data_IF_438428444704
#
_entry.id   IF_438428444704
#
_cell.length_a   1.000
_cell.length_b   1.000
_cell.length_c   1.000
_cell.angle_alpha   90.00
_cell.angle_beta   90.00
_cell.angle_gamma   90.00
#
_symmetry.space_group_name_H-M   'P 1'
#
loop_
_entity.id
_entity.type
_entity.pdbx_description
1 polymer ?
#
# COMPACT_ATOMS: atom_id res chain seq x y z
N UNK A 1 30.38 -2.21 22.63
CA UNK A 1 30.07 -2.43 22.15
C UNK A 1 29.01 -2.19 21.63
N UNK A 2 28.37 -2.14 20.50
CA UNK A 2 27.50 -1.98 19.64
C UNK A 2 26.53 -3.02 19.32
N UNK A 3 26.82 -4.15 19.74
CA UNK A 3 26.15 -5.23 19.06
C UNK A 3 24.28 -4.91 18.98
N UNK A 4 23.49 -4.31 19.58
CA UNK A 4 22.37 -3.88 20.05
C UNK A 4 21.75 -2.68 19.29
N UNK A 5 22.44 -2.54 18.48
CA UNK A 5 22.23 -1.96 17.15
C UNK A 5 21.14 -1.75 15.92
N UNK A 6 21.59 -3.13 15.58
CA UNK A 6 20.10 -3.62 14.68
C UNK A 6 18.54 -3.58 15.67
N UNK A 7 18.70 -4.05 16.86
CA UNK A 7 17.13 -4.27 17.15
C UNK A 7 16.57 -3.24 17.44
N UNK A 8 17.14 -1.80 17.62
CA UNK A 8 15.94 -0.59 17.48
C UNK A 8 15.64 -0.01 16.56
N UNK A 9 16.61 -0.57 15.59
CA UNK A 9 16.02 -0.46 14.00
C UNK A 9 15.61 -0.67 13.16
N UNK A 10 14.97 -2.44 13.89
CA UNK A 10 14.18 -3.34 13.40
C UNK A 10 12.68 -2.97 14.07
N UNK A 11 12.59 -2.55 15.10
CA UNK A 11 11.51 -2.06 16.04
C UNK A 11 10.86 -1.21 15.28
N UNK A 12 12.31 -0.39 15.25
CA UNK A 12 11.74 1.45 14.61
C UNK A 12 11.19 0.78 12.92
N UNK A 13 11.64 0.13 11.87
CA UNK A 13 11.07 0.12 10.97
C UNK A 13 9.57 -0.92 10.94
N UNK A 14 9.30 -1.75 12.19
CA UNK A 14 8.04 -1.98 12.36
C UNK A 14 7.18 -1.25 12.82
N UNK A 15 7.31 -0.01 13.64
CA UNK A 15 6.45 0.85 13.58
C UNK A 15 6.09 1.83 12.53
N UNK A 16 7.10 2.08 11.91
CA UNK A 16 7.17 2.85 10.39
C UNK A 16 6.02 3.05 9.78
N UNK A 17 5.89 1.04 9.17
CA UNK A 17 5.10 0.78 8.28
C UNK A 17 3.94 0.64 9.26
N UNK A 18 3.96 0.38 10.53
CA UNK A 18 2.52 0.36 10.98
C UNK A 18 1.61 1.90 11.10
N UNK A 19 2.50 2.91 11.64
CA UNK A 19 2.23 4.34 11.70
C UNK A 19 1.79 4.46 10.00
N UNK A 20 2.48 4.47 9.08
CA UNK A 20 2.13 4.42 7.38
C UNK A 20 1.02 3.96 7.21
N UNK A 21 0.70 2.81 7.19
CA UNK A 21 -0.35 1.98 6.87
C UNK A 21 -1.46 2.90 7.56
N UNK A 22 -1.91 3.38 8.69
CA UNK A 22 -2.51 3.75 9.13
C UNK A 22 -2.87 5.75 8.57
N UNK A 23 -1.66 6.17 8.21
CA UNK A 23 -1.70 7.76 7.42
C UNK A 23 -2.05 7.59 6.18
N UNK A 24 -1.70 6.59 5.86
CA UNK A 24 -2.04 6.36 4.20
C UNK A 24 -3.62 6.39 3.84
N UNK A 25 -3.98 4.93 4.30
CA UNK A 25 -5.21 5.23 4.44
C UNK A 25 -6.28 5.88 4.47
N UNK A 26 -6.03 7.19 5.80
CA UNK A 26 -6.45 8.58 5.85
C UNK A 26 -6.53 9.59 4.61
N UNK A 27 -5.19 9.54 3.68
CA UNK A 27 -4.94 10.49 2.90
C UNK A 27 -3.86 11.54 3.38
N UNK A 28 -3.33 11.11 4.31
CA UNK A 28 -1.96 11.97 5.19
C UNK A 28 -0.80 11.61 4.26
N UNK A 29 -0.24 11.86 3.64
CA UNK A 29 0.82 11.34 2.71
C UNK A 29 1.97 12.69 2.83
N UNK A 30 2.04 13.35 3.96
CA UNK A 30 3.03 14.81 4.10
C UNK A 30 4.45 13.52 5.00
N UNK A 31 4.46 12.68 5.49
CA UNK A 31 4.87 11.88 6.04
C UNK A 31 5.39 10.50 5.74
N UNK A 32 5.16 10.43 4.40
CA UNK A 32 5.88 9.04 3.78
C UNK A 32 6.77 8.61 3.71
N UNK A 33 7.28 7.56 4.54
CA UNK A 33 8.59 6.86 5.13
C UNK A 33 9.24 6.66 3.54
N UNK A 34 9.24 7.27 2.25
CA UNK A 34 10.00 6.63 1.38
C UNK A 34 10.68 7.49 1.22
N UNK A 35 11.88 7.16 0.61
CA UNK A 35 13.83 7.32 0.14
C UNK A 35 12.81 8.30 -0.98
N UNK A 36 13.81 9.21 -1.65
CA UNK A 36 13.42 9.99 -3.21
C UNK A 36 13.26 8.93 -4.10
N UNK A 37 14.45 8.00 -4.01
CA UNK A 37 14.69 7.17 -5.48
C UNK A 37 13.96 5.60 -4.73
N UNK A 38 12.75 5.69 -3.85
CA UNK A 38 12.36 4.47 -3.67
C UNK A 38 11.55 3.72 -5.02
N UNK A 39 10.98 2.57 -4.97
CA UNK A 39 10.73 1.98 -5.79
C UNK A 39 9.43 0.86 -5.12
N UNK A 40 8.19 1.28 -6.08
CA UNK A 40 6.95 0.21 -5.04
C UNK A 40 6.53 -0.09 -6.41
N UNK A 41 6.37 -1.93 -6.31
CA UNK A 41 5.25 -2.48 -7.17
C UNK A 41 4.62 -3.25 -6.80
N UNK A 42 3.26 -3.36 -7.34
CA UNK A 42 2.16 -3.92 -7.08
C UNK A 42 0.85 -4.80 -8.06
N UNK A 43 0.39 -5.21 -8.01
CA UNK A 43 -0.44 -5.79 -9.37
C UNK A 43 -1.01 -5.21 -10.26
N UNK A 44 -0.65 -3.56 -10.29
CA UNK A 44 -1.15 -2.01 -11.18
C UNK A 44 0.45 -2.38 -11.65
N UNK A 45 1.42 -2.39 -11.56
CA UNK A 45 2.39 -1.91 -11.96
C UNK A 45 3.79 -1.52 -11.15
N UNK A 46 4.68 -0.68 -11.49
CA UNK A 46 5.51 -0.23 -11.12
C UNK A 46 5.95 1.15 -10.92
N UNK A 47 6.35 1.83 -9.82
CA UNK A 47 6.32 3.37 -9.50
C UNK A 47 7.77 3.69 -9.19
N UNK A 48 8.67 4.37 -10.10
CA UNK A 48 9.79 5.18 -9.04
C UNK A 48 9.52 6.34 -8.83
N UNK A 49 10.24 6.41 -7.69
CA UNK A 49 10.71 7.54 -6.94
C UNK A 49 9.49 7.66 -6.20
N UNK A 50 9.37 8.35 -5.04
CA UNK A 50 8.61 8.82 -4.42
C UNK A 50 7.69 9.77 -4.56
N UNK A 51 7.88 10.52 -5.43
CA UNK A 51 6.76 11.26 -6.51
C UNK A 51 5.49 10.61 -6.55
N UNK A 52 5.86 9.62 -7.66
CA UNK A 52 5.07 8.47 -8.20
C UNK A 52 4.81 7.65 -7.48
N UNK A 53 5.02 7.10 -6.25
CA UNK A 53 4.51 6.52 -5.24
C UNK A 53 3.24 6.56 -4.84
N UNK A 54 3.71 8.44 -4.11
CA UNK A 54 2.47 9.31 -3.53
C UNK A 54 1.14 9.27 -4.85
N UNK A 55 1.84 9.76 -5.77
CA UNK A 55 0.70 9.98 -6.77
C UNK A 55 -0.36 8.46 -6.71
N UNK A 56 0.22 7.69 -6.83
CA UNK A 56 0.22 6.11 -6.87
C UNK A 56 -1.45 6.06 -5.34
N UNK A 57 -1.41 6.43 -4.10
CA UNK A 57 -2.17 6.45 -2.87
C UNK A 57 -3.22 7.77 -3.35
N UNK A 58 -2.52 8.24 -3.85
CA UNK A 58 -3.62 9.76 -4.45
C UNK A 58 -4.38 9.02 -5.31
N UNK A 59 -4.76 8.20 -6.04
CA UNK A 59 -5.68 7.96 -6.66
C UNK A 59 -6.43 6.57 -6.21
N UNK A 60 -6.09 6.03 -5.41
CA UNK A 60 -6.38 5.26 -4.49
C UNK A 60 -7.53 5.59 -3.61
N UNK A 61 -7.00 6.91 -2.53
CA UNK A 61 -8.01 7.73 -2.05
C UNK A 61 -8.64 8.79 -2.63
N UNK A 62 -9.09 9.00 -3.89
CA UNK A 62 -9.48 9.27 -4.66
C UNK A 62 -11.08 8.61 -4.70
N UNK A 63 -10.70 7.24 -5.25
CA UNK A 63 -11.74 6.22 -5.09
C UNK A 63 -12.25 6.06 -3.83
N UNK A 64 -11.78 5.53 -3.03
CA UNK A 64 -11.85 4.89 -1.60
C UNK A 64 -11.82 6.26 -0.82
N UNK A 65 -12.36 7.08 -0.40
CA UNK A 65 -12.26 8.62 0.15
C UNK A 65 -12.23 8.30 1.89
N UNK A 66 -12.92 7.26 2.21
CA UNK A 66 -13.22 6.80 3.58
C UNK A 66 -12.67 5.66 4.14
N UNK A 67 -11.62 5.24 3.87
CA UNK A 67 -10.71 4.02 3.53
C UNK A 67 -10.35 3.59 4.94
N UNK A 68 -10.16 2.22 5.68
CA UNK A 68 -9.64 2.27 6.75
C UNK A 68 -8.17 0.84 6.42
N UNK A 69 -7.33 0.84 7.36
CA UNK A 69 -6.38 -0.18 7.32
C UNK A 69 -5.96 -0.66 8.50
N UNK A 70 -6.29 -1.49 8.73
CA UNK A 70 -5.41 -2.09 9.94
C UNK A 70 -4.30 -3.51 9.48
N UNK A 71 -3.54 -3.63 10.63
CA UNK A 71 -2.14 -4.27 10.54
C UNK A 71 -2.46 -5.51 11.20
N UNK A 72 -2.68 -6.70 10.36
CA UNK A 72 -3.02 -7.93 11.62
C UNK A 72 -1.67 -8.56 11.93
N UNK A 73 -0.64 -8.29 10.93
CA UNK A 73 0.93 -9.09 11.88
C UNK A 73 2.07 -8.73 11.06
N UNK A 74 3.15 -8.52 11.42
CA UNK A 74 4.29 -8.29 10.83
C UNK A 74 5.57 -9.85 11.15
N UNK A 75 6.27 -9.38 10.46
CA UNK A 75 7.42 -10.17 10.36
C UNK A 75 8.65 -9.45 9.51
N UNK A 76 9.99 -8.97 11.06
CA UNK A 76 10.82 -8.66 10.24
C UNK A 76 12.28 -9.46 10.08
N UNK A 77 12.68 -9.22 9.40
CA UNK A 77 14.56 -9.43 9.00
C UNK A 77 15.47 -8.75 8.74
N UNK A 78 15.85 -8.46 9.75
CA UNK A 78 17.10 -7.25 8.94
C UNK A 78 16.24 -6.06 8.80
N UNK A 79 16.41 -6.03 7.51
CA UNK A 79 16.06 -4.83 6.86
C UNK A 79 14.73 -4.57 6.24
N UNK A 80 14.43 -6.04 6.35
CA UNK A 80 13.20 -6.33 6.13
C UNK A 80 11.89 -6.58 6.51
N UNK A 81 10.49 -5.46 6.28
CA UNK A 81 9.32 -5.93 7.37
C UNK A 81 8.26 -6.42 5.96
N UNK A 82 7.61 -7.41 6.27
CA UNK A 82 6.56 -8.01 5.73
C UNK A 82 5.30 -7.87 6.54
N UNK A 83 4.53 -7.39 6.14
CA UNK A 83 2.95 -6.49 7.12
C UNK A 83 1.90 -7.02 6.14
N UNK A 84 1.01 -7.89 7.19
CA UNK A 84 -0.16 -7.75 5.97
C UNK A 84 -1.23 -7.04 6.95
N UNK A 85 -2.00 -6.69 5.86
CA UNK A 85 -3.00 -5.76 6.12
C UNK A 85 -4.20 -5.79 5.76
N UNK A 86 -5.52 -5.51 6.26
CA UNK A 86 -6.83 -5.67 6.01
C UNK A 86 -7.23 -4.07 5.65
N UNK A 87 -7.70 -3.67 4.65
CA UNK A 87 -8.12 -2.52 3.73
C UNK A 87 -9.59 -2.54 3.39
N UNK A 88 -10.47 -1.43 4.20
CA UNK A 88 -11.74 -1.64 4.18
C UNK A 88 -12.41 -0.37 3.48
N UNK A 89 -13.24 -0.41 2.39
CA UNK A 89 -13.91 1.45 1.84
C UNK A 89 -14.71 0.91 0.82
N UNK A 90 -15.68 1.72 0.84
CA UNK A 90 -16.63 1.90 0.19
C UNK A 90 -16.09 2.77 -1.77
N UNK A 91 -16.24 2.29 -2.44
CA UNK A 91 -15.67 2.72 -3.51
C UNK A 91 -17.05 4.22 -4.15
N UNK A 92 -16.61 5.46 -3.73
CA UNK A 92 -17.46 6.40 -3.82
C UNK A 92 -17.02 7.63 -4.63
N UNK A 93 -15.60 7.51 -5.32
CA UNK A 93 -14.93 8.39 -6.02
C UNK A 93 -14.60 7.40 -7.53
N UNK A 94 -14.08 7.93 -8.46
CA UNK A 94 -13.72 7.43 -9.76
C UNK A 94 -12.59 6.46 -9.56
N UNK A 95 -12.25 5.58 -9.76
CA UNK A 95 -10.91 4.88 -10.23
C UNK A 95 -10.22 4.36 -11.22
N UNK A 96 -9.05 5.44 -11.30
CA UNK A 96 -8.36 5.92 -12.65
C UNK A 96 -7.57 4.51 -12.42
N UNK A 97 -7.43 4.16 -13.97
CA UNK A 97 -6.62 2.68 -14.16
C UNK A 97 -5.75 2.88 -15.34
N UNK A 98 -4.96 2.22 -15.65
CA UNK A 98 -4.42 2.08 -17.08
C UNK A 98 -5.80 2.21 -18.40
N UNK A 99 -6.58 1.21 -18.05
CA UNK A 99 -7.92 0.59 -19.66
C UNK A 99 -8.96 1.51 -19.31
N UNK A 100 -8.79 3.02 -18.51
CA UNK A 100 -9.59 3.60 -18.43
C UNK A 100 -10.07 4.56 -16.79
N UNK A 101 -11.29 4.42 -16.47
CA UNK A 101 -11.39 5.04 -15.31
C UNK A 101 -12.94 4.66 -15.39
N UNK A 102 -13.22 3.66 -14.03
CA UNK A 102 -14.14 3.45 -12.81
C UNK A 102 -14.88 4.36 -12.55
N UNK A 103 -16.12 4.59 -12.97
CA UNK A 103 -17.38 5.36 -12.21
C UNK A 103 -17.66 5.04 -10.89
N UNK A 104 -17.56 5.46 -9.77
CA UNK A 104 -18.38 4.99 -8.52
C UNK A 104 -19.15 4.16 -8.34
N UNK A 105 -19.35 2.75 -7.66
CA UNK A 105 -20.10 1.79 -7.63
C UNK A 105 -20.92 1.93 -6.94
N UNK A 106 -20.42 2.44 -5.56
CA UNK A 106 -20.99 2.35 -4.23
C UNK A 106 -20.95 1.13 -3.25
N UNK A 107 -20.22 0.71 -4.25
CA UNK A 107 -19.93 -0.76 -3.27
C UNK A 107 -18.81 -1.15 -2.44
N UNK A 108 -19.20 -1.91 -1.00
CA UNK A 108 -17.74 -2.18 -0.10
C UNK A 108 -16.88 -3.01 -0.88
N UNK A 109 -15.77 -2.80 -0.23
CA UNK A 109 -14.44 -4.04 -0.69
C UNK A 109 -13.98 -4.19 0.82
N UNK A 110 -13.24 -4.69 0.91
CA UNK A 110 -12.72 -5.26 1.51
C UNK A 110 -10.86 -6.18 0.76
N UNK A 111 -9.96 -5.92 1.19
CA UNK A 111 -8.69 -6.32 0.13
C UNK A 111 -7.80 -6.81 1.77
N UNK A 112 -6.93 -7.83 1.52
CA UNK A 112 -6.15 -8.63 2.31
C UNK A 112 -4.90 -7.96 1.19
N UNK A 113 -4.08 -6.84 1.58
CA UNK A 113 -3.01 -6.88 1.41
C UNK A 113 -1.47 -7.18 2.11
N UNK A 114 -1.06 -7.57 1.51
CA UNK A 114 0.78 -7.84 2.06
C UNK A 114 1.36 -6.53 1.55
N UNK A 115 2.45 -6.22 2.22
CA UNK A 115 3.41 -5.51 2.14
C UNK A 115 5.08 -6.20 2.58
N UNK A 116 5.76 -6.33 1.34
CA UNK A 116 6.90 -6.36 1.58
C UNK A 116 8.00 -4.71 1.64
N UNK A 117 8.54 -4.55 2.43
CA UNK A 117 9.36 -3.35 2.65
C UNK A 117 10.77 -3.57 3.29
N UNK A 118 11.44 -2.73 2.48
CA UNK A 118 13.14 -2.81 2.07
C UNK A 118 13.44 -1.59 2.57
N UNK A 119 14.43 -1.62 3.88
CA UNK A 119 14.75 -0.26 4.45
C UNK A 119 16.27 0.18 4.33
N UNK A 120 16.49 1.34 4.06
CA UNK A 120 17.79 2.15 4.40
C UNK A 120 17.72 3.27 5.05
N UNK A 121 18.12 3.73 6.32
CA UNK A 121 19.07 4.77 7.08
C UNK A 121 16.85 5.07 7.51
N UNK A 122 16.20 4.32 8.21
CA UNK A 122 15.14 4.63 8.12
C UNK A 122 13.76 4.55 7.31
N UNK A 123 14.32 4.70 6.02
CA UNK A 123 13.40 5.03 5.15
C UNK A 123 13.51 3.88 4.20
N UNK A 124 11.74 3.75 3.52
CA UNK A 124 11.43 2.66 2.83
C UNK A 124 12.91 2.86 1.13
N UNK A 125 13.08 1.74 0.85
CA UNK A 125 13.67 2.25 -0.62
C UNK A 125 13.03 1.34 -1.79
N UNK A 126 12.66 0.01 -1.29
CA UNK A 126 11.76 -0.59 -2.53
C UNK A 126 10.35 -1.82 -1.35
N UNK A 127 9.52 -1.35 -1.62
CA UNK A 127 8.02 -2.06 -1.38
C UNK A 127 7.43 -2.62 -2.81
N UNK A 128 7.14 -4.01 -2.33
CA UNK A 128 6.45 -4.61 -2.79
C UNK A 128 5.10 -4.79 -2.65
N UNK A 129 3.85 -4.62 -2.65
CA UNK A 129 2.09 -5.07 -2.23
C UNK A 129 1.99 -6.18 -3.51
N UNK A 130 1.18 -6.80 -2.47
CA UNK A 130 0.53 -8.35 -3.03
C UNK A 130 -0.94 -7.94 -2.39
N UNK A 131 -1.87 -7.99 -3.69
CA UNK A 131 -3.24 -7.87 -3.77
C UNK A 131 -3.97 -9.16 -4.23
N UNK A 132 -5.02 -9.21 -4.41
CA UNK A 132 -5.94 -9.84 -5.46
C UNK A 132 -6.89 -9.02 -6.36
N UNK A 133 -6.45 -8.41 -7.29
CA UNK A 133 -6.41 -7.43 -8.11
C UNK A 133 -8.09 -8.10 -8.62
N UNK A 134 -8.03 -9.34 -8.94
CA UNK A 134 -9.15 -10.07 -9.65
C UNK A 134 -10.54 -10.00 -8.65
N UNK A 135 -10.25 -10.25 -7.72
CA UNK A 135 -11.14 -9.98 -6.70
C UNK A 135 -11.47 -8.88 -6.04
N UNK A 136 -10.89 -7.50 -6.10
CA UNK A 136 -10.85 -6.14 -5.92
C UNK A 136 -12.37 -6.28 -7.18
N UNK A 137 -12.07 -6.51 -8.44
CA UNK A 137 -12.73 -6.51 -9.29
C UNK A 137 -13.82 -7.12 -9.70
N UNK A 138 -14.34 -7.63 -8.80
CA UNK A 138 -15.62 -8.61 -8.97
C UNK A 138 -16.60 -7.88 -7.42
N UNK A 139 -15.99 -7.64 -6.16
CA UNK A 139 -16.18 -6.83 -5.85
C UNK A 139 -16.82 -5.82 -5.49
N UNK A 140 -16.17 -5.03 -6.83
CA UNK A 140 -16.89 -3.78 -7.81
C UNK A 140 -18.07 -4.18 -8.20
N UNK A 141 -18.29 -5.45 -9.15
CA UNK A 141 -19.31 -5.68 -9.74
C UNK A 141 -18.73 -5.45 -11.35
N UNK A 142 -17.75 -5.34 -11.29
CA UNK A 142 -16.79 -5.57 -13.01
C UNK A 142 -16.44 -7.14 -12.94
N UNK A 143 -16.82 -7.35 -14.02
CA UNK A 143 -16.37 -8.37 -15.32
C UNK A 143 -15.06 -7.92 -15.79
N UNK A 144 -14.10 -9.38 -15.87
CA UNK A 144 -13.09 -9.08 -16.54
C UNK A 144 -12.97 -9.91 -17.64
N UNK A 145 -13.06 -9.95 -18.75
CA UNK A 145 -13.65 -10.66 -19.86
C UNK A 145 -12.34 -11.50 -19.68
N UNK A 146 -12.41 -13.30 -19.92
CA UNK A 146 -11.46 -14.19 -20.60
C UNK A 146 -10.47 -13.47 -21.32
N UNK A 147 -9.12 -14.07 -21.39
CA UNK A 147 -8.11 -13.67 -22.11
C UNK A 147 -8.59 -14.56 -23.07
N UNK A 148 -8.70 -14.09 -24.35
CA UNK A 148 -8.60 -14.93 -26.14
C UNK A 148 -7.44 -16.05 -26.19
#
# INVERSE_FOLDING_TARGET
>A
MTLVQDRPTVTTNIATIKQWVTAMAKGDLDHAPYAEDAELSDPNGKYKGKAQILQSFKVWKTAFPKATAEVTNQIAQGDHVATEVVYKAIHTGPLVASSGTIPPTNKPIELKVMLVSAFRDGLIVRERAYFDRAGLMQQLGITIPPKP
#
